data_IF_943274545516
#
_entry.id   IF_943274545516
#
_cell.length_a   1.000
_cell.length_b   1.000
_cell.length_c   1.000
_cell.angle_alpha   90.00
_cell.angle_beta   90.00
_cell.angle_gamma   90.00
#
_symmetry.space_group_name_H-M   'P 1'
#
loop_
_entity.id
_entity.type
_entity.pdbx_description
1 polymer ?
#
# COMPACT_ATOMS: atom_id res chain seq x y z
N UNK A 1 -10.29 2.06 1.45
CA UNK A 1 -8.81 2.75 2.09
C UNK A 1 -7.81 2.71 1.08
N UNK A 2 -6.93 3.56 1.28
CA UNK A 2 -5.85 3.93 0.47
C UNK A 2 -4.55 3.16 0.57
N UNK A 3 -4.31 2.38 -0.54
CA UNK A 3 -3.01 1.65 -0.34
C UNK A 3 -2.07 2.07 -1.11
N UNK A 4 -0.71 2.66 -1.30
CA UNK A 4 0.61 2.63 -1.83
C UNK A 4 1.64 1.86 -2.01
N UNK A 5 1.16 1.45 -3.00
CA UNK A 5 2.67 0.54 -3.97
C UNK A 5 3.60 1.36 -3.73
N UNK A 6 4.87 0.49 -4.05
CA UNK A 6 6.40 0.75 -4.80
C UNK A 6 5.99 2.06 -5.43
N UNK A 7 5.15 2.10 -6.70
CA UNK A 7 5.15 3.05 -7.92
C UNK A 7 4.31 4.00 -7.07
N UNK A 8 3.31 4.27 -6.78
CA UNK A 8 2.66 5.60 -5.95
C UNK A 8 3.93 6.05 -5.29
N UNK A 9 4.81 5.42 -4.30
CA UNK A 9 5.87 5.99 -3.13
C UNK A 9 6.67 6.99 -4.26
N UNK A 10 7.06 6.17 -5.29
CA UNK A 10 8.30 6.60 -6.38
C UNK A 10 7.27 7.97 -7.51
N UNK A 11 6.27 7.96 -7.29
CA UNK A 11 5.54 9.09 -8.36
C UNK A 11 5.56 10.14 -7.59
N UNK A 12 5.01 10.03 -6.17
CA UNK A 12 4.92 10.89 -5.36
C UNK A 12 6.53 11.77 -4.81
N UNK A 13 7.58 10.70 -4.67
CA UNK A 13 8.85 11.64 -5.13
C UNK A 13 8.81 12.37 -6.37
N UNK A 14 8.97 11.76 -7.00
CA UNK A 14 9.42 12.08 -8.91
C UNK A 14 8.52 13.71 -8.95
N UNK A 15 7.70 13.99 -7.79
CA UNK A 15 6.54 14.85 -8.03
C UNK A 15 5.42 15.02 -8.87
N UNK A 16 5.17 14.00 -9.40
CA UNK A 16 4.10 13.33 -10.86
C UNK A 16 2.85 13.83 -10.33
N UNK A 17 2.20 14.85 -11.15
CA UNK A 17 1.10 15.97 -11.08
C UNK A 17 -0.12 14.93 -10.44
N UNK A 18 -0.30 13.70 -11.41
CA UNK A 18 -1.59 13.12 -10.79
C UNK A 18 -1.36 12.07 -9.59
N UNK A 19 -0.22 12.01 -9.38
CA UNK A 19 -0.18 10.58 -7.79
C UNK A 19 0.01 12.34 -6.85
N UNK A 20 0.55 13.60 -7.06
CA UNK A 20 0.25 14.18 -5.79
C UNK A 20 -1.01 14.77 -5.75
N UNK A 21 -1.86 14.65 -6.73
CA UNK A 21 -3.40 15.05 -6.88
C UNK A 21 -4.25 14.08 -5.99
N UNK A 22 -3.55 12.84 -6.08
CA UNK A 22 -4.11 11.53 -5.67
C UNK A 22 -4.00 11.68 -4.13
N UNK A 23 -2.49 11.95 -3.63
CA UNK A 23 -2.34 11.94 -2.33
C UNK A 23 -3.25 13.58 -1.84
N UNK A 24 -2.88 13.95 -2.17
CA UNK A 24 -3.57 15.58 -1.60
C UNK A 24 -5.00 15.30 -1.40
N UNK A 25 -6.31 14.84 -2.64
CA UNK A 25 -6.95 14.20 -2.00
C UNK A 25 -7.79 13.35 -1.43
N UNK A 26 -6.41 12.32 -1.01
CA UNK A 26 -6.80 11.59 0.45
C UNK A 26 -6.09 11.93 1.59
N UNK A 27 -5.98 13.35 2.20
CA UNK A 27 -5.59 13.73 3.01
C UNK A 27 -6.31 13.60 4.24
N UNK A 28 -7.73 14.13 3.39
CA UNK A 28 -8.68 14.25 4.57
C UNK A 28 -9.86 12.51 4.70
N UNK A 29 -9.46 11.65 3.59
CA UNK A 29 -9.78 10.61 4.59
C UNK A 29 -10.12 9.76 5.51
N UNK A 30 -11.09 9.15 6.39
CA UNK A 30 -11.00 8.67 7.50
C UNK A 30 -9.89 7.92 7.92
N UNK A 31 -9.12 6.78 6.53
CA UNK A 31 -7.89 6.02 7.02
C UNK A 31 -7.05 6.71 6.33
N UNK A 32 -5.86 7.24 7.16
CA UNK A 32 -4.61 7.08 6.07
C UNK A 32 -3.82 6.32 5.03
N UNK A 33 -3.27 6.77 4.01
CA UNK A 33 -2.88 5.87 3.05
C UNK A 33 -2.00 4.71 4.04
N UNK A 34 -2.23 3.52 3.60
CA UNK A 34 -1.35 2.63 4.14
C UNK A 34 -0.14 2.17 2.88
N UNK A 35 0.83 2.47 3.86
CA UNK A 35 2.60 2.22 3.45
C UNK A 35 2.82 1.20 4.45
N UNK A 36 2.95 -0.61 3.53
CA UNK A 36 3.70 -1.59 4.37
C UNK A 36 4.96 -1.17 4.21
N UNK A 37 5.86 -1.58 5.48
CA UNK A 37 7.29 -1.41 5.40
C UNK A 37 8.17 -1.76 4.36
N UNK A 38 8.26 -2.70 3.64
CA UNK A 38 8.32 -3.51 3.07
C UNK A 38 8.70 -2.68 1.50
N UNK A 39 7.47 -1.85 1.23
CA UNK A 39 7.22 -1.19 0.37
C UNK A 39 7.68 0.09 0.35
N UNK A 40 7.91 1.14 1.68
CA UNK A 40 8.90 1.87 1.86
C UNK A 40 10.39 1.38 1.95
N UNK A 41 10.83 0.05 2.48
CA UNK A 41 12.00 0.20 1.88
C UNK A 41 12.69 -0.79 0.87
N UNK A 42 11.63 -0.94 -0.14
CA UNK A 42 11.93 -1.20 -1.45
C UNK A 42 12.65 0.15 -2.42
N UNK A 43 11.56 1.61 -1.70
CA UNK A 43 11.58 2.57 -2.06
C UNK A 43 12.77 3.73 -2.04
N UNK A 44 12.84 4.03 -0.61
CA UNK A 44 13.77 4.64 0.46
C UNK A 44 15.18 4.61 0.22
N UNK A 45 15.97 5.43 -0.01
CA UNK A 45 17.83 5.96 -0.76
C UNK A 45 18.13 6.91 0.23
N UNK A 46 18.96 6.84 0.53
CA UNK A 46 19.65 8.03 1.63
C UNK A 46 19.90 9.54 0.87
N UNK A 47 19.71 9.74 -0.47
CA UNK A 47 19.90 10.63 -1.25
C UNK A 47 18.68 12.01 -0.43
N UNK A 48 19.11 13.08 -0.41
CA UNK A 48 18.66 14.00 0.95
C UNK A 48 17.85 14.10 -0.38
N UNK A 49 17.24 14.80 -1.85
CA UNK A 49 16.12 14.98 -2.31
C UNK A 49 14.60 14.04 -2.35
N UNK A 50 14.71 12.54 -2.12
CA UNK A 50 14.04 12.15 -1.95
C UNK A 50 13.58 11.47 -0.79
N UNK A 51 14.98 11.28 0.28
CA UNK A 51 14.55 11.83 2.34
C UNK A 51 13.75 12.71 2.20
N UNK A 52 13.36 14.35 1.90
CA UNK A 52 12.99 15.02 1.93
C UNK A 52 11.25 15.30 1.67
N UNK A 53 11.17 14.59 0.40
CA UNK A 53 9.95 14.28 -0.54
C UNK A 53 8.64 13.58 0.08
N UNK A 54 9.81 12.09 0.53
CA UNK A 54 9.03 10.92 1.22
C UNK A 54 8.12 11.46 2.90
N UNK A 55 9.83 11.81 3.36
CA UNK A 55 9.62 11.88 4.53
C UNK A 55 8.40 13.33 5.11
N UNK A 56 8.16 13.78 3.62
CA UNK A 56 6.65 14.95 3.46
C UNK A 56 5.57 13.92 3.38
N UNK A 57 5.58 13.28 2.56
CA UNK A 57 3.97 12.24 2.22
C UNK A 57 3.49 11.26 3.15
N UNK A 58 4.61 10.79 4.30
CA UNK A 58 4.87 9.93 5.18
C UNK A 58 3.78 10.31 6.68
N UNK A 59 4.19 11.69 6.51
CA UNK A 59 3.12 12.41 7.73
C UNK A 59 1.84 11.97 7.17
N UNK A 60 1.44 11.89 5.98
CA UNK A 60 0.04 11.62 5.69
C UNK A 60 -0.66 10.28 5.83
N UNK A 61 0.67 9.41 5.59
CA UNK A 61 0.16 8.61 5.70
C UNK A 61 0.49 6.91 7.19
N UNK A 62 0.13 5.85 6.76
CA UNK A 62 0.07 5.24 7.95
C UNK A 62 1.09 3.62 7.68
N UNK A 63 2.60 3.58 8.41
CA UNK A 63 3.23 2.48 8.11
C UNK A 63 2.83 1.55 9.37
N UNK A 64 1.69 0.40 9.41
CA UNK A 64 1.89 -0.35 10.12
C UNK A 64 2.88 -0.91 10.83
N UNK A 65 2.49 -1.50 12.22
CA UNK A 65 3.65 -1.84 12.97
C UNK A 65 5.09 -1.00 13.03
N UNK A 66 5.47 0.34 12.54
CA UNK A 66 6.35 1.42 13.11
C UNK A 66 5.84 1.75 13.99
N UNK A 67 6.89 1.86 15.26
CA UNK A 67 6.56 2.17 16.54
C UNK A 67 6.16 3.67 16.29
N UNK A 68 7.18 4.37 15.19
CA UNK A 68 6.64 5.76 14.97
C UNK A 68 5.95 6.10 13.94
N UNK A 69 5.39 5.88 13.66
CA UNK A 69 4.31 6.03 12.32
C UNK A 69 2.84 6.60 13.01
N UNK A 70 2.66 7.76 12.45
CA UNK A 70 1.23 7.85 12.46
C UNK A 70 0.27 6.39 12.53
N UNK A 71 -0.85 6.75 13.38
CA UNK A 71 -2.04 5.79 13.33
C UNK A 71 -2.28 6.05 12.24
N UNK A 72 -3.23 4.64 11.46
CA UNK A 72 -3.88 4.21 10.70
C UNK A 72 -5.31 5.23 10.65
N UNK A 73 -6.22 5.17 11.74
CA UNK A 73 -7.42 6.06 11.59
C UNK A 73 -6.77 7.45 12.18
N UNK A 74 -7.09 8.17 11.10
CA UNK A 74 -7.32 9.72 11.31
C UNK A 74 -8.35 10.05 13.04
N UNK A 75 -8.36 10.79 13.79
CA UNK A 75 -8.74 11.16 15.22
C UNK A 75 -9.92 11.97 14.45
N UNK A 76 -11.20 11.39 15.30
CA UNK A 76 -12.18 12.07 15.30
C UNK A 76 -13.08 12.66 17.15
N UNK A 77 -14.22 13.64 16.52
CA UNK A 77 -14.64 14.16 17.78
C UNK A 77 -15.41 12.45 18.92
N UNK A 78 -15.64 11.86 17.99
CA UNK A 78 -15.80 10.50 18.79
C UNK A 78 -14.63 9.71 19.44
N UNK A 79 -13.30 10.36 19.47
CA UNK A 79 -12.03 9.46 19.63
C UNK A 79 -11.30 8.81 18.38
N UNK A 80 -10.63 7.90 18.86
CA UNK A 80 -9.72 7.67 17.57
C UNK A 80 -10.08 5.91 17.13
N UNK A 81 -11.01 5.55 16.16
CA UNK A 81 -11.55 4.36 16.17
C UNK A 81 -9.56 3.28 15.82
N UNK A 82 -9.96 1.76 16.01
CA UNK A 82 -8.62 1.47 15.58
C UNK A 82 -9.24 0.53 13.99
N UNK A 83 -7.97 0.42 13.40
CA UNK A 83 -8.20 -0.54 12.17
C UNK A 83 -7.52 -1.89 12.46
N UNK A 84 -7.93 -2.71 12.92
CA UNK A 84 -8.13 -4.28 13.08
C UNK A 84 -6.94 -4.85 12.39
N UNK A 85 -7.08 -4.59 10.96
CA UNK A 85 -6.08 -5.42 10.07
C UNK A 85 -5.30 -4.25 10.13
N UNK A 86 -4.82 -3.20 10.30
CA UNK A 86 -3.39 -2.29 10.67
C UNK A 86 -3.35 -3.03 11.60
N UNK A 87 -3.39 -2.90 13.14
CA UNK A 87 -3.26 -3.10 14.33
C UNK A 87 -2.55 -4.83 14.22
N UNK A 88 -3.07 -5.40 13.88
CA UNK A 88 -2.67 -7.07 13.41
C UNK A 88 -1.97 -6.90 12.55
N UNK A 89 -0.09 -7.92 12.71
CA UNK A 89 0.30 -8.07 11.13
C UNK A 89 -0.21 -9.25 10.63
N UNK A 90 0.44 -9.56 9.85
CA UNK A 90 0.28 -11.09 8.86
C UNK A 90 0.37 -12.17 9.79
N UNK A 91 -0.50 -13.36 9.99
CA UNK A 91 -0.45 -14.32 9.93
C UNK A 91 0.46 -15.57 9.33
N UNK A 92 0.30 -16.62 10.38
CA UNK A 92 1.24 -17.65 9.01
C UNK A 92 0.06 -18.21 7.95
N UNK A 93 -0.93 -18.23 8.03
CA UNK A 93 -2.30 -18.51 7.26
C UNK A 93 -2.25 -17.30 5.76
N UNK A 94 -1.80 -16.16 6.12
CA UNK A 94 -1.65 -14.95 6.15
C UNK A 94 -0.25 -14.84 4.38
N UNK A 95 0.87 -15.44 5.35
CA UNK A 95 2.14 -15.85 4.46
C UNK A 95 2.14 -16.90 3.33
N UNK A 96 1.42 -18.21 3.77
CA UNK A 96 0.70 -19.05 3.04
C UNK A 96 0.10 -18.81 1.75
N UNK A 97 -0.79 -18.01 1.86
CA UNK A 97 -1.59 -17.27 1.04
C UNK A 97 -0.78 -16.11 -0.04
N UNK A 98 0.07 -15.22 0.30
CA UNK A 98 0.75 -14.94 -0.66
C UNK A 98 1.57 -15.57 -1.36
N UNK A 99 2.59 -17.09 -0.42
CA UNK A 99 3.41 -18.00 -1.52
C UNK A 99 2.44 -18.65 -2.48
N UNK A 100 0.57 -18.81 -1.77
CA UNK A 100 -0.04 -19.69 -3.14
C UNK A 100 -0.24 -18.53 -4.54
N UNK A 101 -0.10 -16.92 -3.92
CA UNK A 101 -0.84 -16.18 -5.27
C UNK A 101 0.47 -16.04 -5.82
N UNK A 102 1.84 -15.87 -5.47
CA UNK A 102 2.80 -16.13 -6.22
C UNK A 102 3.00 -17.16 -6.92
N UNK A 103 2.79 -18.06 -6.62
CA UNK A 103 2.94 -19.32 -7.69
C UNK A 103 1.83 -19.28 -8.50
N UNK A 104 0.93 -18.60 -8.39
CA UNK A 104 -0.55 -18.71 -9.40
C UNK A 104 -0.72 -17.09 -10.27
N UNK A 105 -0.24 -16.09 -9.38
CA UNK A 105 -0.51 -15.06 -10.53
C UNK A 105 0.03 -15.22 -11.76
N UNK A 106 -1.16 -14.91 -12.72
CA UNK A 106 -0.62 -14.61 -14.27
C UNK A 106 0.35 -13.66 -14.61
N UNK A 107 1.55 -13.20 -13.87
CA UNK A 107 2.32 -12.11 -14.53
C UNK A 107 2.62 -12.24 -15.87
N UNK A 108 3.30 -11.38 -16.58
CA UNK A 108 3.96 -11.09 -18.10
C UNK A 108 5.08 -11.97 -18.22
N UNK A 109 5.49 -12.59 -19.31
CA UNK A 109 6.27 -13.60 -19.47
C UNK A 109 7.86 -13.30 -18.91
N UNK A 110 8.03 -11.49 -18.72
CA UNK A 110 9.71 -11.45 -18.44
C UNK A 110 9.53 -10.90 -16.86
N UNK A 111 8.33 -10.51 -16.47
CA UNK A 111 8.26 -10.92 -14.93
C UNK A 111 8.37 -11.42 -14.07
N UNK A 112 9.06 -11.69 -13.05
CA UNK A 112 8.98 -12.44 -11.93
C UNK A 112 8.09 -11.80 -10.55
N UNK A 113 7.71 -12.96 -9.84
CA UNK A 113 6.81 -12.52 -8.83
C UNK A 113 7.58 -11.82 -7.86
N UNK A 114 6.82 -11.13 -7.40
CA UNK A 114 7.41 -10.36 -6.04
C UNK A 114 6.74 -10.24 -4.77
N UNK A 115 7.12 -10.71 -3.81
CA UNK A 115 6.65 -10.67 -2.62
C UNK A 115 5.79 -9.78 -1.54
N UNK A 116 6.63 -8.55 -2.27
CA UNK A 116 6.22 -7.02 -1.91
C UNK A 116 4.43 -6.52 -2.31
N UNK A 117 4.50 -7.05 -3.60
CA UNK A 117 3.33 -6.48 -4.50
C UNK A 117 2.18 -7.70 -4.40
N UNK A 118 2.28 -9.05 -3.74
CA UNK A 118 1.67 -9.75 -3.53
C UNK A 118 1.03 -9.53 -1.86
N UNK A 119 1.95 -9.18 -1.65
CA UNK A 119 1.89 -8.73 0.35
C UNK A 119 0.54 -7.44 0.09
N UNK A 120 1.30 -6.34 -0.95
CA UNK A 120 0.27 -5.43 -0.97
C UNK A 120 -1.55 -5.80 -1.30
N UNK A 121 -1.27 -6.67 -2.38
CA UNK A 121 -2.66 -7.16 -3.32
C UNK A 121 -3.31 -8.11 -1.32
N UNK A 122 -2.71 -8.62 -1.03
CA UNK A 122 -3.28 -9.48 0.38
C UNK A 122 -3.80 -8.26 1.49
N UNK A 123 -2.85 -7.30 1.62
CA UNK A 123 -3.30 -6.58 2.41
C UNK A 123 -4.58 -5.25 2.22
N UNK A 124 -4.89 -5.26 1.01
CA UNK A 124 -6.53 -4.77 0.38
C UNK A 124 -7.20 -5.46 0.37
N UNK A 125 -7.23 -6.95 0.15
CA UNK A 125 -8.03 -7.93 0.55
C UNK A 125 -8.60 -8.00 1.63
N UNK A 126 -8.00 -7.78 3.11
CA UNK A 126 -7.63 -8.10 4.28
C UNK A 126 -8.74 -6.78 5.09
N UNK A 127 -8.14 -5.37 4.19
CA UNK A 127 -9.16 -4.19 4.99
C UNK A 127 -10.97 -4.05 4.28
N UNK A 128 -10.59 -4.69 2.93
CA UNK A 128 -12.29 -4.41 2.00
C UNK A 128 -12.20 -3.29 1.97
N UNK A 129 -12.71 -3.06 0.72
CA UNK A 129 -13.12 -1.36 -0.02
C UNK A 129 -11.92 -1.18 -0.28
N UNK A 130 -10.84 -1.59 -0.69
CA UNK A 130 -9.35 -1.33 -0.58
C UNK A 130 -9.59 -0.58 -1.96
N UNK A 131 -8.18 0.31 -1.93
CA UNK A 131 -7.81 1.13 -3.24
C UNK A 131 -6.52 1.47 -3.21
N UNK A 132 -6.00 -0.12 -3.81
CA UNK A 132 -4.34 -0.02 -4.57
C UNK A 132 -3.89 1.28 -5.50
N UNK A 133 -3.18 2.01 -5.04
CA UNK A 133 -2.19 3.01 -5.89
C UNK A 133 -1.44 2.44 -6.18
N UNK A 134 -0.94 2.46 -7.96
CA UNK A 134 0.32 1.79 -8.80
C UNK A 134 0.63 2.20 -9.92
N UNK A 135 1.94 2.28 -10.55
CA UNK A 135 1.88 2.39 -11.72
C UNK A 135 2.02 1.13 -12.54
N UNK A 136 1.83 0.16 -12.06
CA UNK A 136 2.24 -1.24 -12.64
C UNK A 136 0.91 -1.85 -11.98
N UNK A 137 -0.48 -1.60 -12.20
CA UNK A 137 -1.56 -1.98 -12.23
C UNK A 137 -1.79 -3.65 -12.94
N UNK A 138 -0.87 -3.83 -13.84
CA UNK A 138 -1.24 -5.34 -14.47
C UNK A 138 -0.85 -6.49 -13.61
N UNK A 139 0.04 -6.23 -12.77
CA UNK A 139 1.04 -6.91 -11.75
C UNK A 139 0.00 -7.30 -10.17
N UNK A 140 -0.15 -5.97 -9.93
CA UNK A 140 -1.07 -5.87 -8.60
C UNK A 140 -2.68 -6.90 -9.26
N UNK A 141 -3.04 -6.45 -10.53
CA UNK A 141 -4.03 -7.41 -10.85
C UNK A 141 -4.37 -8.75 -10.83
N UNK A 142 -3.14 -9.32 -11.59
CA UNK A 142 -2.64 -10.40 -11.57
C UNK A 142 -2.52 -11.38 -9.53
N UNK A 143 -2.12 -10.99 -9.01
CA UNK A 143 -2.13 -11.08 -7.39
C UNK A 143 -3.87 -10.81 -7.42
N UNK A 144 -4.27 -10.39 -7.31
CA UNK A 144 -5.68 -9.98 -6.93
C UNK A 144 -6.67 -11.20 -7.62
N UNK A 145 -6.09 -11.15 -9.13
CA UNK A 145 -7.23 -12.52 -9.36
C UNK A 145 -7.12 -13.93 -8.73
N UNK A 146 -5.52 -14.16 -8.27
CA UNK A 146 -5.00 -15.26 -7.61
C UNK A 146 -5.88 -15.40 -5.87
N UNK A 147 -5.89 -14.33 -5.55
CA UNK A 147 -6.98 -14.07 -3.83
C UNK A 147 -7.55 -14.34 -4.10
N UNK A 148 -8.68 -13.54 -5.60
CA UNK A 148 -10.27 -13.61 -5.54
C UNK A 148 -10.80 -12.40 -3.90
N UNK A 149 -10.34 -11.38 -4.13
CA UNK A 149 -11.19 -10.32 -2.86
C UNK A 149 -12.23 -10.18 -3.35
N UNK A 150 -12.92 -9.58 -2.71
CA UNK A 150 -14.57 -9.10 -2.97
C UNK A 150 -14.63 -7.40 -3.33
N UNK A 151 -14.04 -6.93 -2.81
CA UNK A 151 -13.81 -5.53 -2.66
C UNK A 151 -12.99 -4.51 -2.88
N UNK A 152 -11.84 -4.80 -3.78
CA UNK A 152 -10.22 -3.89 -3.83
C UNK A 152 -10.33 -3.26 -5.21
N UNK A 153 -10.09 -2.06 -5.37
CA UNK A 153 -9.87 -1.62 -6.66
C UNK A 153 -8.40 -1.61 -6.84
N UNK A 154 -7.85 -0.86 -8.12
CA UNK A 154 -6.65 -0.54 -8.66
C UNK A 154 -6.48 0.73 -9.35
N UNK A 155 -6.34 1.69 -9.19
CA UNK A 155 -5.69 3.05 -9.36
C UNK A 155 -4.57 3.06 -10.23
N UNK A 156 -4.11 3.36 -11.54
CA UNK A 156 -2.77 3.73 -11.82
C UNK A 156 -2.20 5.36 -11.90
N UNK A 157 -1.32 5.29 -11.43
CA UNK A 157 -0.65 6.84 -10.74
C UNK A 157 0.36 7.21 -12.12
#
# INVERSE_FOLDING_TARGET
MPIYDAGMLIALADRKAKAVALHDGLRTAPHRALVLGPVLAQVWRPQPALVYALSGVLKDCTVPQARTSEPPMRETKAGRPECLACATGPDLADWRRIGTALGRAALPTKKRPDAVDAWVALAAARHGSAVIFTTDPQDINAYLTALAPTDVHVVPV
#
